data_IF_235548529629
#
_entry.id   IF_235548529629
#
_cell.length_a   1.000
_cell.length_b   1.000
_cell.length_c   1.000
_cell.angle_alpha   90.00
_cell.angle_beta   90.00
_cell.angle_gamma   90.00
#
_symmetry.space_group_name_H-M   'P 1'
#
loop_
_entity.id
_entity.type
_entity.pdbx_description
1 polymer ?
#
# COMPACT_ATOMS: atom_id res chain seq x y z
N UNK A 1 15.04 34.36 26.13
CA UNK A 1 15.43 35.14 26.01
C UNK A 1 16.92 35.25 25.64
N UNK A 2 17.80 35.19 26.09
CA UNK A 2 18.93 34.79 25.69
C UNK A 2 19.35 33.65 24.32
N UNK A 3 19.09 32.76 25.08
CA UNK A 3 18.85 31.21 24.22
C UNK A 3 17.60 31.43 22.69
N UNK A 4 16.69 32.07 22.86
CA UNK A 4 15.63 32.05 21.89
C UNK A 4 16.61 33.14 20.60
N UNK A 5 17.02 33.40 21.00
CA UNK A 5 17.78 34.90 20.32
C UNK A 5 18.64 33.96 19.66
N UNK A 6 19.58 32.96 20.53
CA UNK A 6 20.68 32.69 19.38
C UNK A 6 20.29 31.57 18.50
N UNK A 7 19.15 30.58 18.62
CA UNK A 7 18.10 30.01 17.69
C UNK A 7 18.05 30.76 16.38
N UNK A 8 17.25 31.63 16.77
CA UNK A 8 17.16 32.99 15.22
C UNK A 8 18.07 33.15 14.69
N UNK A 9 19.14 33.69 15.40
CA UNK A 9 20.43 34.02 14.77
C UNK A 9 21.17 33.28 13.77
N UNK A 10 20.91 31.80 14.14
CA UNK A 10 21.22 30.11 13.65
C UNK A 10 21.14 30.19 12.50
N UNK A 11 19.20 30.70 12.91
CA UNK A 11 18.06 30.78 11.86
C UNK A 11 18.92 31.44 10.37
N UNK A 12 18.98 33.04 10.90
CA UNK A 12 18.96 33.88 10.14
C UNK A 12 20.20 33.43 9.27
N UNK A 13 21.14 33.15 9.84
CA UNK A 13 23.05 32.84 9.30
C UNK A 13 22.49 31.45 8.51
N UNK A 14 21.90 30.76 8.32
CA UNK A 14 21.64 29.22 7.34
C UNK A 14 20.84 30.21 5.95
N UNK A 15 20.00 31.04 6.64
CA UNK A 15 19.13 32.08 5.83
C UNK A 15 20.19 32.80 4.57
N UNK A 16 20.99 33.03 4.84
CA UNK A 16 22.14 34.08 4.09
C UNK A 16 23.00 33.38 3.54
N UNK A 17 22.93 32.37 4.19
CA UNK A 17 24.48 31.34 3.71
C UNK A 17 23.40 30.76 2.30
N UNK A 18 22.51 30.21 2.22
CA UNK A 18 21.85 29.64 1.12
C UNK A 18 21.13 30.85 0.31
N UNK A 19 21.44 32.10 0.67
CA UNK A 19 20.66 33.45 -0.30
C UNK A 19 21.84 33.16 -1.18
N UNK A 20 23.11 33.32 -0.50
CA UNK A 20 24.56 33.98 -1.24
C UNK A 20 25.17 32.28 -2.00
N UNK A 21 24.62 31.38 -1.94
CA UNK A 21 24.78 30.26 -2.64
C UNK A 21 26.07 29.38 -1.95
N UNK A 22 25.77 30.11 -0.43
CA UNK A 22 27.67 29.33 -0.35
C UNK A 22 26.63 28.32 1.08
N UNK A 23 27.07 27.11 0.42
CA UNK A 23 26.74 25.87 0.85
C UNK A 23 27.97 25.08 2.05
N UNK A 24 28.87 25.72 2.57
CA UNK A 24 30.01 25.77 3.34
C UNK A 24 29.53 26.41 4.40
N UNK A 25 29.52 27.96 4.50
CA UNK A 25 28.98 28.32 5.55
C UNK A 25 27.42 28.17 5.99
N UNK A 26 26.73 27.35 5.48
CA UNK A 26 25.45 26.65 6.06
C UNK A 26 25.17 25.62 6.75
N UNK A 27 26.60 24.24 6.10
CA UNK A 27 26.74 23.38 6.71
C UNK A 27 27.48 23.82 8.40
N UNK A 28 28.47 24.50 7.87
CA UNK A 28 29.13 25.25 9.65
C UNK A 28 27.98 25.73 10.50
N UNK A 29 27.04 26.34 9.82
CA UNK A 29 25.94 27.43 10.47
C UNK A 29 25.04 26.09 11.24
N UNK A 30 24.46 24.70 9.98
CA UNK A 30 23.53 24.31 10.25
C UNK A 30 23.85 22.93 11.44
N UNK A 31 25.54 22.47 11.75
CA UNK A 31 25.94 22.01 12.91
C UNK A 31 25.71 22.38 14.19
N UNK A 32 25.41 23.78 14.23
CA UNK A 32 25.58 24.49 16.11
C UNK A 32 24.53 24.33 15.92
N UNK A 33 22.94 24.07 15.20
CA UNK A 33 21.57 23.99 15.85
C UNK A 33 21.73 22.38 16.32
N UNK A 34 22.39 21.32 16.20
CA UNK A 34 22.81 20.47 16.66
C UNK A 34 23.28 20.48 17.90
N UNK A 35 24.46 21.01 18.31
CA UNK A 35 25.50 21.86 19.20
C UNK A 35 24.25 22.57 20.62
N UNK A 36 23.49 22.95 19.89
CA UNK A 36 22.60 24.02 20.75
C UNK A 36 21.92 23.57 21.97
N UNK A 37 22.52 23.85 23.14
CA UNK A 37 21.29 22.71 24.63
C UNK A 37 20.46 23.65 24.50
N UNK A 38 20.03 25.11 24.33
CA UNK A 38 19.64 25.87 24.16
C UNK A 38 18.22 26.12 23.10
N UNK A 39 17.08 25.49 23.19
CA UNK A 39 16.14 25.90 22.77
C UNK A 39 15.00 24.40 22.86
N UNK A 40 14.01 25.07 22.37
CA UNK A 40 12.93 24.31 21.67
C UNK A 40 12.50 23.32 20.92
N UNK A 41 12.72 22.24 20.90
CA UNK A 41 13.00 21.13 20.13
C UNK A 41 11.77 20.86 18.56
N UNK A 42 11.03 21.67 18.97
CA UNK A 42 10.03 21.81 18.08
C UNK A 42 10.46 23.06 17.29
N UNK A 43 10.86 24.22 17.81
CA UNK A 43 11.30 25.48 16.74
C UNK A 43 13.08 24.62 16.02
N UNK A 44 13.68 23.91 16.51
CA UNK A 44 14.55 23.47 15.66
C UNK A 44 14.00 22.91 14.15
N UNK A 45 13.11 21.52 14.70
CA UNK A 45 12.76 20.63 13.40
C UNK A 45 11.75 21.79 12.77
N UNK A 46 10.89 22.72 12.95
CA UNK A 46 10.23 23.67 12.06
C UNK A 46 11.36 24.16 11.34
N UNK A 47 12.52 25.05 12.00
CA UNK A 47 13.51 25.56 11.48
C UNK A 47 14.23 24.84 10.37
N UNK A 48 14.68 23.58 10.60
CA UNK A 48 15.00 22.46 10.02
C UNK A 48 14.39 22.03 8.43
N UNK A 49 13.16 21.67 8.96
CA UNK A 49 12.29 21.36 7.62
C UNK A 49 11.88 22.56 6.99
N UNK A 50 11.99 23.83 7.40
CA UNK A 50 12.30 24.96 6.11
C UNK A 50 13.30 25.30 5.74
N UNK A 51 14.23 25.20 6.32
CA UNK A 51 16.12 25.23 5.89
C UNK A 51 16.11 23.98 4.76
N UNK A 52 15.50 22.99 4.61
CA UNK A 52 15.44 22.07 3.71
C UNK A 52 14.88 22.31 2.57
N UNK A 53 13.41 22.86 2.80
CA UNK A 53 12.54 23.64 1.41
C UNK A 53 13.17 24.47 0.68
N UNK A 54 13.66 25.27 1.73
CA UNK A 54 14.45 26.80 1.16
C UNK A 54 16.08 26.16 0.08
N UNK A 55 17.07 25.24 0.73
CA UNK A 55 17.97 24.57 -0.37
C UNK A 55 17.17 23.87 -1.00
N UNK A 56 15.92 23.07 -1.04
CA UNK A 56 15.80 22.69 -2.11
C UNK A 56 14.85 23.40 -3.44
N UNK A 57 14.64 24.65 -3.02
CA UNK A 57 13.73 25.82 -4.00
C UNK A 57 14.86 26.44 -4.94
N UNK A 58 16.49 26.30 -4.08
CA UNK A 58 17.40 26.89 -4.83
C UNK A 58 18.25 25.76 -5.55
N UNK A 59 17.90 24.62 -5.98
CA UNK A 59 18.82 23.59 -6.37
C UNK A 59 20.09 23.06 -5.02
N UNK A 60 20.19 23.70 -4.29
CA UNK A 60 21.14 23.18 -3.02
C UNK A 60 20.89 22.01 -2.43
N UNK A 61 21.16 20.65 -2.69
CA UNK A 61 21.16 19.01 -2.79
C UNK A 61 21.84 19.00 -1.37
N UNK A 62 23.03 19.14 -1.49
CA UNK A 62 24.27 18.81 -0.25
C UNK A 62 23.35 19.21 1.31
N UNK A 63 23.04 20.92 0.89
CA UNK A 63 22.56 21.91 2.54
C UNK A 63 20.76 21.10 2.57
N UNK A 64 20.37 21.19 1.37
CA UNK A 64 18.70 20.14 1.75
C UNK A 64 19.25 18.71 2.44
N UNK A 65 19.94 17.81 1.87
CA UNK A 65 20.83 16.77 2.67
C UNK A 65 20.90 16.99 3.65
N UNK A 66 21.98 18.10 4.44
CA UNK A 66 22.30 18.54 5.62
C UNK A 66 20.91 18.49 6.66
N UNK A 67 20.51 19.45 6.16
CA UNK A 67 18.56 19.84 6.92
C UNK A 67 17.94 19.03 7.58
N UNK A 68 17.51 17.59 6.44
CA UNK A 68 17.10 16.83 6.66
C UNK A 68 17.86 15.60 7.40
N UNK A 69 19.17 15.11 7.23
CA UNK A 69 19.38 14.42 8.42
C UNK A 69 19.78 15.18 9.92
N UNK A 70 19.70 15.96 9.88
CA UNK A 70 20.08 17.21 10.96
C UNK A 70 18.31 16.88 11.89
N UNK A 71 17.38 17.36 11.40
CA UNK A 71 15.93 16.52 11.20
C UNK A 71 15.47 15.43 12.08
N UNK A 72 15.96 14.35 11.08
CA UNK A 72 16.47 13.57 11.77
C UNK A 72 17.31 12.97 12.90
N UNK A 73 18.13 14.08 12.79
CA UNK A 73 18.99 12.86 14.06
C UNK A 73 18.37 13.80 15.66
N UNK A 74 17.83 15.57 15.48
CA UNK A 74 16.81 15.97 16.40
C UNK A 74 15.07 14.97 16.80
N UNK A 75 14.73 14.39 15.96
CA UNK A 75 13.96 13.54 16.21
C UNK A 75 13.74 12.60 17.10
N UNK A 76 15.29 12.05 17.35
CA UNK A 76 15.44 10.86 18.04
C UNK A 76 15.59 11.31 19.75
N UNK A 77 15.45 13.03 20.25
CA UNK A 77 15.39 13.50 21.33
C UNK A 77 13.69 13.62 21.88
N UNK A 78 13.14 13.15 20.85
CA UNK A 78 11.69 12.88 20.93
C UNK A 78 10.63 12.35 21.89
N UNK A 79 10.55 12.77 23.32
CA UNK A 79 10.41 11.41 24.35
C UNK A 79 8.90 10.71 23.58
N UNK A 80 8.33 9.36 23.97
CA UNK A 80 7.54 8.43 23.73
C UNK A 80 5.92 9.40 23.68
N UNK A 81 6.06 9.89 24.43
CA UNK A 81 4.52 10.40 25.00
C UNK A 81 4.56 12.12 24.23
N UNK A 82 5.21 12.82 23.92
CA UNK A 82 5.01 13.37 23.12
C UNK A 82 4.75 13.54 21.67
N UNK A 83 3.56 13.38 21.35
CA UNK A 83 2.28 13.36 20.61
C UNK A 83 2.79 14.79 19.91
N UNK A 84 2.73 15.93 20.06
CA UNK A 84 3.06 17.17 19.53
C UNK A 84 4.01 17.50 19.03
N UNK A 85 5.63 16.88 19.61
CA UNK A 85 6.52 17.05 19.17
C UNK A 85 6.94 16.24 17.31
N UNK A 86 6.41 15.20 17.90
CA UNK A 86 6.38 14.03 17.01
C UNK A 86 5.54 14.54 15.49
N UNK A 87 4.25 14.99 15.57
CA UNK A 87 4.04 15.59 14.53
C UNK A 87 4.42 16.82 13.69
N UNK A 88 5.15 17.66 14.75
CA UNK A 88 5.92 18.39 14.09
C UNK A 88 6.71 18.01 13.46
N UNK A 89 7.69 16.96 13.38
CA UNK A 89 8.76 15.99 13.07
C UNK A 89 8.32 15.63 11.55
N UNK A 90 6.69 14.96 11.68
CA UNK A 90 6.30 13.99 10.27
C UNK A 90 5.67 15.30 9.49
N UNK A 91 5.60 16.37 9.95
CA UNK A 91 5.01 17.68 9.05
C UNK A 91 6.11 18.07 8.49
N UNK A 92 6.72 18.35 9.32
CA UNK A 92 8.66 19.29 8.36
C UNK A 92 9.14 18.15 7.39
N UNK A 93 9.61 16.76 7.68
CA UNK A 93 9.48 15.89 6.66
C UNK A 93 8.91 15.22 5.74
N UNK A 94 7.71 15.91 5.80
CA UNK A 94 6.62 15.59 4.93
C UNK A 94 6.45 16.80 3.60
N UNK A 95 7.13 17.62 4.21
CA UNK A 95 7.02 19.43 3.23
C UNK A 95 8.54 18.84 2.51
N UNK A 96 9.53 18.70 3.21
CA UNK A 96 10.66 18.61 2.77
C UNK A 96 10.74 17.51 1.68
N UNK A 97 9.55 16.49 2.17
CA UNK A 97 9.71 15.30 0.56
C UNK A 97 9.18 15.52 -0.81
N UNK A 98 7.99 16.71 -0.37
CA UNK A 98 6.54 17.25 -1.29
C UNK A 98 7.67 18.09 -2.09
N UNK A 99 8.28 19.36 -1.35
CA UNK A 99 9.65 19.95 -2.02
C UNK A 99 10.16 19.14 -3.07
N UNK A 100 10.95 18.35 -2.39
CA UNK A 100 12.08 17.27 -3.40
C UNK A 100 11.13 16.50 -4.72
N UNK A 101 10.09 16.25 -4.96
CA UNK A 101 9.27 15.81 -5.55
C UNK A 101 8.82 17.28 -6.30
N UNK A 102 8.54 18.32 -5.83
CA UNK A 102 8.43 19.51 -6.81
C UNK A 102 9.70 19.76 -7.64
N UNK A 103 10.75 19.74 -7.04
CA UNK A 103 11.86 20.04 -7.49
C UNK A 103 12.86 18.83 -8.15
N UNK A 104 11.76 18.05 -8.28
CA UNK A 104 12.01 16.66 -9.30
C UNK A 104 13.52 15.83 -8.73
N UNK A 105 13.84 16.05 -7.55
CA UNK A 105 14.85 15.93 -6.98
C UNK A 105 14.33 14.33 -5.99
N UNK A 106 14.46 13.03 -6.69
CA UNK A 106 14.37 11.92 -6.41
C UNK A 106 15.24 11.41 -5.07
N UNK A 107 16.33 11.72 -5.25
CA UNK A 107 17.57 11.58 -4.30
C UNK A 107 17.11 11.63 -2.64
N UNK A 108 16.85 12.99 -3.05
CA UNK A 108 16.34 13.77 -1.70
C UNK A 108 14.80 13.38 -1.33
N UNK A 109 13.85 13.14 -2.05
CA UNK A 109 12.85 12.44 -1.93
C UNK A 109 12.80 11.08 -1.04
N UNK A 110 14.29 10.47 -1.54
CA UNK A 110 14.27 8.76 -1.34
C UNK A 110 15.17 9.23 0.08
N UNK A 111 15.95 10.12 0.77
CA UNK A 111 16.27 10.44 1.65
C UNK A 111 15.63 10.57 3.06
N UNK A 112 14.76 11.29 2.48
CA UNK A 112 13.23 11.74 3.71
C UNK A 112 12.34 10.42 4.13
N UNK A 113 11.89 9.51 2.65
CA UNK A 113 11.23 8.19 3.26
C UNK A 113 12.80 7.47 4.18
N UNK A 114 13.70 7.47 3.77
CA UNK A 114 14.61 6.70 4.56
C UNK A 114 14.50 6.47 6.13
N UNK A 115 14.68 8.14 6.14
CA UNK A 115 14.83 8.99 7.44
C UNK A 115 13.79 8.50 8.12
N UNK A 116 12.52 8.49 7.64
CA UNK A 116 11.24 8.09 8.33
C UNK A 116 11.38 6.53 8.69
N UNK A 117 11.84 5.55 7.75
CA UNK A 117 11.80 4.35 7.67
C UNK A 117 12.91 3.77 8.51
N UNK A 118 13.94 4.66 9.18
CA UNK A 118 14.93 3.92 9.91
C UNK A 118 14.76 4.77 11.25
N UNK A 119 13.78 5.48 11.56
CA UNK A 119 13.49 6.35 13.44
C UNK A 119 12.34 4.65 13.17
N UNK A 120 11.43 4.89 12.50
CA UNK A 120 10.35 3.68 12.94
C UNK A 120 10.63 2.19 12.84
N UNK A 121 12.07 1.80 12.43
CA UNK A 121 12.56 0.52 12.32
C UNK A 121 13.26 0.62 14.11
N UNK A 122 13.99 1.37 14.55
CA UNK A 122 14.25 1.93 16.23
C UNK A 122 13.29 1.63 16.86
N UNK A 123 12.18 2.43 16.75
CA UNK A 123 11.71 2.65 17.81
C UNK A 123 10.13 1.63 18.06
N UNK A 124 9.88 0.87 16.95
CA UNK A 124 8.91 0.12 16.61
C UNK A 124 7.09 0.75 17.08
N UNK A 125 7.37 1.89 17.45
CA UNK A 125 6.19 3.29 18.51
C UNK A 125 4.97 3.68 17.08
N UNK A 126 3.84 3.30 17.33
CA UNK A 126 3.39 4.52 16.56
C UNK A 126 1.93 4.19 17.83
N UNK A 127 1.88 4.87 18.58
CA UNK A 127 0.93 4.81 19.75
C UNK A 127 -0.30 6.32 19.57
N UNK A 128 0.76 7.90 19.43
CA UNK A 128 0.00 9.17 20.15
C UNK A 128 -0.61 9.28 18.50
N UNK A 129 0.36 9.11 17.38
CA UNK A 129 0.66 10.42 16.18
C UNK A 129 0.07 9.20 15.26
N UNK A 130 -0.76 8.36 14.86
CA UNK A 130 -1.65 7.08 14.03
C UNK A 130 -2.12 7.91 13.10
N UNK A 131 -2.47 9.36 13.08
CA UNK A 131 -3.82 10.43 12.48
C UNK A 131 -2.49 10.76 11.21
N UNK A 132 -1.45 11.42 12.06
CA UNK A 132 -0.34 12.12 11.31
C UNK A 132 0.52 11.46 10.72
N UNK A 133 0.84 10.61 10.99
CA UNK A 133 1.88 9.00 11.09
C UNK A 133 0.84 8.40 9.35
N UNK A 134 -0.47 7.70 9.24
CA UNK A 134 -1.25 7.86 7.69
C UNK A 134 -1.21 9.29 7.16
N UNK A 135 -1.44 10.36 7.40
CA UNK A 135 -1.10 11.38 6.68
C UNK A 135 -0.05 11.67 5.83
N UNK A 136 1.08 11.34 6.69
CA UNK A 136 2.34 11.26 5.81
C UNK A 136 2.51 9.99 4.53
N UNK A 137 1.94 8.81 5.29
CA UNK A 137 2.02 7.55 4.37
C UNK A 137 1.73 8.24 3.19
N UNK A 138 0.14 8.49 3.46
CA UNK A 138 -0.63 8.52 2.35
C UNK A 138 -0.15 9.32 1.00
N UNK A 139 0.17 10.91 1.42
CA UNK A 139 1.07 11.79 0.74
C UNK A 139 2.71 11.25 0.10
N UNK A 140 3.06 10.48 0.89
CA UNK A 140 4.54 9.98 0.19
C UNK A 140 4.02 8.49 -1.01
N UNK A 141 3.24 8.23 -0.35
CA UNK A 141 2.88 6.93 -1.21
C UNK A 141 2.09 7.73 -2.69
N UNK A 142 1.06 8.36 -2.30
CA UNK A 142 0.59 9.45 -3.48
C UNK A 142 2.00 9.94 -5.01
N UNK A 143 2.74 10.74 -3.79
CA UNK A 143 3.71 11.53 -4.81
C UNK A 143 4.75 10.19 -5.30
N UNK A 144 5.33 9.25 -4.63
CA UNK A 144 5.79 8.11 -4.83
C UNK A 144 4.90 6.97 -6.48
N UNK A 145 4.03 7.31 -6.09
CA UNK A 145 2.80 6.34 -7.01
C UNK A 145 3.01 7.66 -8.78
N UNK A 146 2.45 8.33 -8.44
CA UNK A 146 2.56 9.72 -9.65
C UNK A 146 3.47 10.00 -9.97
N UNK A 147 4.76 10.33 -9.26
CA UNK A 147 6.14 10.18 -9.63
C UNK A 147 6.97 8.86 -10.43
N UNK A 148 6.55 7.65 -10.19
CA UNK A 148 6.60 6.63 -10.42
C UNK A 148 7.99 6.03 -10.17
N UNK A 149 8.22 6.44 -8.63
CA UNK A 149 9.11 6.20 -7.78
C UNK A 149 9.25 4.55 -7.49
N UNK A 150 9.52 3.59 -8.16
CA UNK A 150 9.24 2.13 -8.18
C UNK A 150 10.18 1.64 -7.73
N UNK A 151 11.24 1.83 -6.71
CA UNK A 151 12.08 1.83 -5.92
C UNK A 151 12.23 2.13 -4.86
N UNK A 152 11.28 3.15 -4.36
CA UNK A 152 11.02 3.88 -2.98
C UNK A 152 9.78 3.05 -2.84
N UNK A 153 8.49 2.86 -3.50
CA UNK A 153 7.90 2.21 -2.92
C UNK A 153 7.68 1.13 -2.31
N UNK A 154 8.90 -0.06 -2.45
CA UNK A 154 8.82 -0.93 -1.64
C UNK A 154 8.94 -0.55 0.43
N UNK A 155 9.79 0.51 0.17
CA UNK A 155 10.04 1.02 1.74
C UNK A 155 8.47 1.74 2.31
N UNK A 156 8.03 2.36 1.21
CA UNK A 156 6.56 3.09 2.11
C UNK A 156 5.97 1.63 2.00
N UNK A 157 5.77 0.74 1.61
CA UNK A 157 4.84 -0.57 1.92
C UNK A 157 5.17 -1.00 3.44
N UNK A 158 6.65 -1.01 3.52
CA UNK A 158 7.56 -1.42 4.71
C UNK A 158 6.70 -0.66 6.13
N UNK A 159 6.96 0.31 5.47
CA UNK A 159 6.50 1.47 6.30
C UNK A 159 4.85 1.24 6.59
N UNK A 160 4.52 1.04 5.78
CA UNK A 160 2.50 0.92 6.32
C UNK A 160 2.35 0.10 7.32
N UNK A 161 3.00 -1.14 6.96
CA UNK A 161 3.38 -2.47 7.87
C UNK A 161 2.99 -2.34 9.67
N UNK A 162 3.73 -1.26 9.92
CA UNK A 162 3.96 -0.59 11.15
C UNK A 162 2.79 -0.26 11.53
N UNK A 163 1.78 -0.02 10.67
CA UNK A 163 0.33 0.05 11.06
C UNK A 163 -0.38 -1.55 11.41
N UNK A 164 -0.13 -2.22 10.91
CA UNK A 164 -0.39 -3.89 11.49
C UNK A 164 -0.84 -4.11 12.49
N UNK A 165 -2.20 -4.77 12.69
CA UNK A 165 -1.74 -5.31 14.40
C UNK A 165 -1.56 -4.43 15.70
N UNK A 166 -1.51 -2.99 15.39
CA UNK A 166 -0.95 -2.10 16.42
C UNK A 166 -2.23 -1.90 16.94
N UNK A 167 -2.21 -1.97 18.43
CA UNK A 167 -3.40 -1.87 19.07
C UNK A 167 -4.15 -0.31 19.52
N UNK A 168 -3.06 0.72 18.89
CA UNK A 168 -3.91 2.02 18.70
C UNK A 168 -4.12 2.25 17.72
N UNK A 169 -4.49 1.31 16.37
CA UNK A 169 -4.87 1.54 15.53
C UNK A 169 -6.10 0.96 14.70
N UNK A 170 -7.22 1.49 14.73
CA UNK A 170 -8.91 0.91 14.95
C UNK A 170 -8.49 0.50 13.48
N UNK A 171 -9.97 -0.26 13.40
CA UNK A 171 -10.18 -0.69 11.58
C UNK A 171 -10.93 0.43 10.52
N UNK A 172 -11.61 1.74 11.97
CA UNK A 172 -12.43 2.71 11.23
C UNK A 172 -10.93 3.45 10.72
N UNK A 173 -10.21 3.95 11.36
CA UNK A 173 -8.37 4.74 10.81
C UNK A 173 -7.94 4.10 9.62
N UNK A 174 -8.29 2.27 9.44
CA UNK A 174 -7.08 1.89 8.70
C UNK A 174 -7.94 1.69 7.24
N UNK A 175 -9.37 1.93 7.62
CA UNK A 175 -10.66 1.58 6.27
C UNK A 175 -10.58 2.52 5.14
N UNK A 176 -10.27 4.28 5.42
CA UNK A 176 -9.77 5.68 4.23
C UNK A 176 -9.01 5.30 4.08
N UNK A 177 -7.50 5.10 4.99
CA UNK A 177 -5.78 4.60 4.46
C UNK A 177 -5.62 3.47 3.12
N UNK A 178 -6.50 2.60 3.54
CA UNK A 178 -6.39 1.35 2.72
C UNK A 178 -7.14 1.49 1.28
N UNK A 179 -8.55 2.36 1.68
CA UNK A 179 -9.24 3.18 0.28
C UNK A 179 -8.22 3.72 -0.75
N UNK A 180 -7.39 4.55 0.07
CA UNK A 180 -6.70 5.78 -0.70
C UNK A 180 -6.02 4.76 -1.05
N UNK A 181 -5.20 3.91 -0.60
CA UNK A 181 -4.15 3.33 -1.69
C UNK A 181 -4.84 2.41 -2.59
N UNK A 182 -5.86 1.41 -2.26
CA UNK A 182 -6.32 0.69 -3.47
C UNK A 182 -6.92 1.98 -4.73
N UNK A 183 -7.37 2.78 -4.17
CA UNK A 183 -7.79 4.08 -5.67
C UNK A 183 -6.33 4.44 -6.05
N UNK A 184 -5.33 4.55 -5.18
CA UNK A 184 -3.74 4.88 -5.82
C UNK A 184 -3.33 3.61 -7.30
N UNK A 185 -4.01 2.77 -6.41
CA UNK A 185 -3.69 1.32 -7.24
C UNK A 185 -4.25 1.15 -9.07
N UNK A 186 -5.73 1.51 -9.11
CA UNK A 186 -6.88 1.60 -9.74
C UNK A 186 -6.32 2.61 -11.02
N UNK A 187 -5.69 3.63 -10.35
CA UNK A 187 -5.83 4.80 -11.25
C UNK A 187 -4.02 4.81 -11.98
N UNK A 188 -2.97 3.76 -10.82
CA UNK A 188 -1.95 3.45 -11.68
C UNK A 188 -2.02 2.67 -13.04
N UNK A 189 -3.06 1.43 -12.16
CA UNK A 189 -4.06 0.32 -13.42
C UNK A 189 -4.08 1.55 -14.83
N UNK A 190 -5.41 2.05 -14.55
CA UNK A 190 -5.94 2.82 -15.35
C UNK A 190 -4.78 3.65 -16.52
N UNK A 191 -3.88 4.36 -15.75
CA UNK A 191 -2.59 5.33 -16.79
C UNK A 191 -1.73 4.10 -17.26
N UNK A 192 -1.60 2.79 -17.30
CA UNK A 192 -0.50 1.89 -18.00
C UNK A 192 0.25 2.06 -17.45
N UNK A 193 0.66 1.98 -16.22
CA UNK A 193 1.88 2.03 -14.94
C UNK A 193 1.74 0.83 -14.25
N UNK A 194 1.83 -0.33 -14.87
CA UNK A 194 1.28 -1.75 -14.33
C UNK A 194 2.17 -2.54 -13.57
N UNK A 195 3.65 -1.83 -13.82
CA UNK A 195 4.43 -1.54 -12.35
C UNK A 195 3.77 -1.10 -11.26
N UNK A 196 4.04 -0.04 -11.16
CA UNK A 196 3.70 0.73 -10.10
C UNK A 196 1.74 -0.01 -9.43
N UNK A 197 0.72 -0.21 -10.18
CA UNK A 197 -0.02 -0.32 -10.02
C UNK A 197 0.08 -2.13 -9.27
N UNK A 198 1.02 -3.49 -10.38
CA UNK A 198 1.07 -4.21 -9.53
C UNK A 198 1.74 -4.28 -7.89
N UNK A 199 3.48 -3.03 -7.78
CA UNK A 199 3.59 -2.80 -6.56
C UNK A 199 2.95 -2.86 -5.15
N UNK A 200 1.64 -1.35 -5.54
CA UNK A 200 0.54 -1.17 -5.03
C UNK A 200 -0.32 -2.16 -4.35
N UNK A 201 -0.85 -3.09 -5.15
CA UNK A 201 -1.56 -4.30 -4.96
C UNK A 201 -0.80 -5.39 -4.34
N UNK A 202 -0.04 -5.23 -4.27
CA UNK A 202 1.02 -6.65 -3.79
C UNK A 202 1.06 -6.19 -2.07
N UNK A 203 1.66 -4.79 -2.40
CA UNK A 203 1.53 -4.12 -0.75
C UNK A 203 0.29 -3.95 -0.12
N UNK A 204 -0.80 -3.93 -0.67
CA UNK A 204 -2.04 -4.04 0.16
C UNK A 204 -2.39 -5.18 0.44
N UNK A 205 -2.12 -6.01 -0.60
CA UNK A 205 -2.95 -8.13 -0.44
C UNK A 205 -2.24 -7.73 0.93
N UNK A 206 -0.71 -7.95 0.88
CA UNK A 206 0.29 -8.12 2.15
C UNK A 206 -0.02 -7.79 3.35
N UNK A 207 -0.26 -6.97 3.21
CA UNK A 207 -0.98 -5.95 4.68
C UNK A 207 -2.65 -6.62 4.83
N UNK A 208 -3.04 -6.59 4.42
CA UNK A 208 -4.43 -7.47 4.29
C UNK A 208 -4.28 -8.81 5.00
N UNK A 209 -3.73 -9.83 4.56
CA UNK A 209 -3.10 -10.92 5.27
C UNK A 209 -2.20 -10.80 6.71
N UNK A 210 -1.72 -9.80 6.75
CA UNK A 210 -1.16 -9.74 8.03
C UNK A 210 -1.87 -8.81 9.50
N UNK A 211 -2.65 -8.18 8.57
CA UNK A 211 -3.85 -7.51 9.57
C UNK A 211 -4.73 -9.01 10.21
N UNK A 212 -5.56 -9.58 9.20
CA UNK A 212 -6.20 -10.66 9.56
C UNK A 212 -7.37 -10.17 9.94
N UNK A 213 -7.99 -8.98 9.54
CA UNK A 213 -9.62 -8.25 9.71
C UNK A 213 -10.11 -9.39 8.66
N UNK A 214 -11.01 -9.92 9.25
CA UNK A 214 -12.58 -10.00 7.98
C UNK A 214 -12.73 -8.79 7.39
N UNK A 215 -12.97 -7.69 8.61
CA UNK A 215 -13.99 -6.91 7.64
C UNK A 215 -13.22 -6.25 7.13
N UNK A 216 -11.94 -5.74 7.20
CA UNK A 216 -11.04 -4.89 6.39
C UNK A 216 -11.14 -5.46 4.75
N UNK A 217 -10.72 -7.04 5.16
CA UNK A 217 -10.43 -7.73 4.29
C UNK A 217 -11.26 -7.67 3.09
N UNK A 218 -12.71 -8.11 3.81
CA UNK A 218 -14.20 -7.78 2.81
C UNK A 218 -14.28 -6.13 1.95
N UNK A 219 -14.08 -5.66 2.98
CA UNK A 219 -14.33 -3.77 2.66
C UNK A 219 -13.18 -3.90 1.27
N UNK A 220 -12.23 -4.24 1.48
CA UNK A 220 -10.88 -3.82 0.50
C UNK A 220 -10.81 -4.73 -0.87
N UNK A 221 -11.23 -5.87 -0.63
CA UNK A 221 -11.63 -6.42 -1.79
C UNK A 221 -12.52 -6.60 -2.26
N UNK A 222 -14.10 -6.26 -2.01
CA UNK A 222 -14.68 -6.00 -2.85
C UNK A 222 -14.89 -4.37 -3.94
N UNK A 223 -14.38 -3.66 -3.20
CA UNK A 223 -13.34 -2.10 -3.63
C UNK A 223 -12.51 -2.35 -4.83
N UNK A 224 -11.26 -3.05 -4.48
CA UNK A 224 -10.32 -3.65 -5.31
C UNK A 224 -11.19 -4.42 -6.59
N UNK A 225 -12.23 -5.40 -6.36
CA UNK A 225 -13.08 -5.93 -7.53
C UNK A 225 -13.86 -4.88 -8.16
N UNK A 226 -14.13 -3.96 -8.01
CA UNK A 226 -14.68 -2.96 -8.44
C UNK A 226 -14.55 -2.51 -9.51
N UNK A 227 -12.75 -1.84 -9.19
CA UNK A 227 -12.07 -1.06 -10.01
C UNK A 227 -11.41 -2.28 -11.05
N UNK A 228 -11.25 -3.17 -10.29
CA UNK A 228 -10.92 -4.73 -12.07
C UNK A 228 -12.27 -4.95 -12.67
N UNK A 229 -13.96 -4.53 -12.39
CA UNK A 229 -14.66 -5.00 -12.92
C UNK A 229 -14.61 -4.03 -14.08
N UNK A 230 -14.65 -2.07 -13.61
CA UNK A 230 -14.61 -0.94 -14.52
C UNK A 230 -12.90 -1.12 -15.35
N UNK A 231 -11.89 -1.67 -14.82
CA UNK A 231 -10.97 -2.09 -15.89
C UNK A 231 -11.42 -2.87 -16.98
N UNK A 232 -11.55 -3.95 -16.48
CA UNK A 232 -12.00 -5.21 -17.67
C UNK A 232 -13.02 -4.41 -18.83
N UNK A 233 -14.60 -3.98 -18.33
CA UNK A 233 -15.20 -3.18 -18.94
C UNK A 233 -14.54 -2.39 -19.93
N UNK A 234 -13.32 -1.60 -19.93
CA UNK A 234 -11.98 -0.69 -20.81
C UNK A 234 -11.66 -1.19 -21.44
N UNK A 235 -10.62 -2.09 -21.01
CA UNK A 235 -9.61 -2.48 -21.57
C UNK A 235 -9.43 -3.75 -22.03
N UNK A 236 -11.00 -4.67 -21.61
CA UNK A 236 -10.80 -6.05 -21.74
C UNK A 236 -10.63 -7.08 -20.84
N UNK A 237 -10.94 -8.15 -20.31
CA UNK A 237 -11.44 -9.16 -19.35
C UNK A 237 -9.48 -9.56 -19.47
N UNK A 238 -9.15 -10.12 -20.55
CA UNK A 238 -7.93 -10.80 -20.64
C UNK A 238 -7.09 -10.35 -19.46
N UNK A 239 -6.98 -8.78 -20.21
CA UNK A 239 -5.72 -7.64 -19.59
C UNK A 239 -6.20 -7.33 -18.12
N UNK A 240 -7.61 -7.33 -17.92
CA UNK A 240 -7.50 -7.27 -16.27
C UNK A 240 -6.94 -8.24 -15.58
N UNK A 241 -7.24 -9.61 -15.89
CA UNK A 241 -6.51 -10.85 -15.26
C UNK A 241 -5.03 -10.48 -14.93
N UNK A 242 -4.23 -9.53 -15.93
CA UNK A 242 -2.78 -9.48 -16.14
C UNK A 242 -2.47 -8.58 -15.41
N UNK A 243 -3.43 -7.30 -15.07
CA UNK A 243 -3.03 -6.22 -14.35
C UNK A 243 -3.31 -5.98 -12.92
N UNK A 244 -4.70 -6.64 -12.69
CA UNK A 244 -5.27 -7.33 -11.40
C UNK A 244 -4.90 -8.78 -10.82
N UNK A 245 -3.75 -9.48 -11.44
CA UNK A 245 -2.70 -10.41 -11.04
C UNK A 245 -2.79 -10.72 -9.50
N UNK A 246 -2.36 -9.42 -8.81
CA UNK A 246 -2.47 -9.73 -7.61
C UNK A 246 -3.62 -9.61 -6.93
N UNK A 247 -4.63 -9.81 -7.18
CA UNK A 247 -6.36 -10.28 -6.74
C UNK A 247 -6.26 -11.29 -6.85
N UNK A 248 -5.28 -11.97 -7.46
CA UNK A 248 -5.99 -13.71 -7.69
C UNK A 248 -4.46 -14.02 -6.89
N UNK A 249 -3.49 -13.70 -6.74
CA UNK A 249 -2.39 -14.32 -5.58
C UNK A 249 -3.06 -13.88 -4.41
N UNK A 250 -3.70 -13.12 -4.20
CA UNK A 250 -3.92 -12.79 -2.95
C UNK A 250 -5.29 -13.46 -2.51
N UNK A 251 -5.88 -13.89 -3.29
CA UNK A 251 -6.97 -15.30 -3.36
C UNK A 251 -6.93 -16.56 -2.68
N UNK A 252 -5.58 -17.07 -4.01
CA UNK A 252 -4.70 -18.34 -3.36
C UNK A 252 -4.47 -18.28 -2.22
N UNK A 253 -3.29 -17.44 -1.45
CA UNK A 253 -2.66 -17.44 -0.64
C UNK A 253 -4.00 -17.47 0.79
N UNK A 254 -4.94 -16.52 0.72
CA UNK A 254 -6.07 -16.07 1.84
C UNK A 254 -6.56 -17.69 1.36
N UNK A 255 -6.64 -18.27 0.88
CA UNK A 255 -7.95 -19.70 0.44
C UNK A 255 -6.51 -20.67 1.45
N UNK A 256 -5.78 -20.69 1.00
CA UNK A 256 -4.78 -21.76 1.59
C UNK A 256 -4.29 -21.44 3.46
N UNK A 257 -4.55 -20.01 3.16
CA UNK A 257 -4.31 -20.08 5.27
C UNK A 257 -5.80 -19.97 5.64
N UNK A 258 -6.99 -19.94 5.09
CA UNK A 258 -8.47 -20.37 5.74
C UNK A 258 -8.49 -22.07 5.63
N UNK A 259 -7.86 -22.66 4.80
CA UNK A 259 -7.80 -24.28 4.63
C UNK A 259 -7.22 -24.96 6.21
N UNK A 260 -6.45 -24.48 6.81
CA UNK A 260 -5.58 -24.36 8.31
C UNK A 260 -6.49 -23.68 9.61
N UNK A 261 -7.48 -23.14 9.18
CA UNK A 261 -7.67 -21.84 10.12
C UNK A 261 -9.02 -22.87 10.84
N UNK A 262 -8.52 -22.57 12.48
CA UNK A 262 -9.36 -23.71 13.22
C UNK A 262 -10.53 -22.93 13.80
N UNK A 263 -11.03 -21.66 13.42
CA UNK A 263 -12.50 -20.63 13.29
C UNK A 263 -12.94 -21.24 12.56
N UNK A 264 -13.46 -21.96 12.22
CA UNK A 264 -14.48 -22.67 11.19
C UNK A 264 -15.73 -21.62 10.59
N UNK A 265 -16.16 -20.81 11.64
CA UNK A 265 -16.91 -19.88 11.34
C UNK A 265 -16.26 -18.61 10.11
N UNK A 266 -14.89 -18.24 10.91
CA UNK A 266 -13.88 -17.18 10.48
C UNK A 266 -13.81 -18.01 8.69
N UNK A 267 -13.30 -19.13 8.76
CA UNK A 267 -13.12 -19.95 7.51
C UNK A 267 -14.30 -19.84 6.52
N UNK A 268 -14.90 -20.14 7.09
CA UNK A 268 -16.65 -20.72 5.95
C UNK A 268 -16.61 -19.35 5.45
N UNK A 269 -16.81 -18.10 6.41
CA UNK A 269 -16.86 -16.62 6.08
C UNK A 269 -16.18 -16.20 5.04
N UNK A 270 -15.13 -16.61 5.34
CA UNK A 270 -13.70 -15.76 4.32
C UNK A 270 -14.18 -16.58 2.63
N UNK A 271 -14.04 -17.74 3.07
CA UNK A 271 -13.88 -18.63 1.81
C UNK A 271 -15.05 -18.29 0.75
N UNK A 272 -16.45 -18.23 1.41
CA UNK A 272 -17.51 -18.24 0.91
C UNK A 272 -17.32 -16.27 0.18
N UNK A 273 -16.27 -15.37 0.97
CA UNK A 273 -16.45 -14.45 0.26
C UNK A 273 -15.67 -14.03 -0.74
N UNK A 274 -14.41 -15.19 -0.54
CA UNK A 274 -13.63 -15.12 -2.13
C UNK A 274 -14.25 -16.03 -3.37
N UNK A 275 -14.87 -16.90 -3.14
CA UNK A 275 -15.87 -17.42 -4.12
C UNK A 275 -16.74 -16.44 -4.83
N UNK A 276 -17.41 -15.81 -3.63
CA UNK A 276 -18.37 -14.83 -4.45
C UNK A 276 -18.09 -13.34 -4.82
N UNK A 277 -17.30 -12.90 -4.34
CA UNK A 277 -16.39 -11.90 -5.52
C UNK A 277 -16.05 -12.39 -6.47
N UNK A 278 -15.23 -13.34 -6.99
CA UNK A 278 -14.69 -13.80 -8.19
C UNK A 278 -16.07 -14.26 -9.26
N UNK A 279 -16.95 -15.15 -8.38
CA UNK A 279 -18.18 -15.14 -9.32
C UNK A 279 -18.98 -13.92 -9.45
N UNK A 280 -19.37 -13.11 -8.77
CA UNK A 280 -19.72 -11.64 -9.02
C UNK A 280 -18.91 -10.61 -9.57
N UNK A 281 -17.87 -10.98 -9.62
CA UNK A 281 -16.63 -10.32 -10.79
C UNK A 281 -17.03 -10.85 -12.06
N UNK A 282 -16.91 -11.99 -12.31
CA UNK A 282 -17.20 -12.83 -13.91
C UNK A 282 -18.57 -12.34 -14.39
N UNK A 283 -20.17 -12.58 -13.11
CA UNK A 283 -21.00 -11.97 -13.83
C UNK A 283 -21.12 -10.53 -14.44
N UNK A 284 -20.37 -9.83 -13.60
CA UNK A 284 -20.45 -8.45 -14.10
C UNK A 284 -19.66 -7.96 -14.98
N UNK A 285 -18.57 -8.48 -15.40
CA UNK A 285 -17.76 -8.33 -16.13
C UNK A 285 -18.37 -9.10 -17.63
N UNK A 286 -18.50 -10.41 -17.73
CA UNK A 286 -19.32 -10.90 -19.03
C UNK A 286 -20.61 -10.08 -19.04
N UNK A 287 -21.47 -9.68 -18.22
CA UNK A 287 -22.83 -8.70 -18.63
C UNK A 287 -22.23 -7.13 -19.57
N UNK A 288 -21.31 -6.64 -18.45
CA UNK A 288 -20.58 -5.38 -19.54
C UNK A 288 -20.22 -5.83 -20.80
N UNK A 289 -19.33 -7.14 -20.92
CA UNK A 289 -18.65 -7.47 -22.47
C UNK A 289 -19.80 -8.20 -23.04
N UNK A 290 -21.09 -8.16 -22.70
CA UNK A 290 -22.18 -8.65 -23.75
C UNK A 290 -21.63 -10.39 -24.11
N UNK A 291 -20.29 -10.97 -23.21
CA UNK A 291 -20.25 -12.40 -23.07
C UNK A 291 -20.85 -13.48 -22.14
N UNK A 292 -21.11 -14.35 -22.79
CA UNK A 292 -21.10 -15.68 -21.97
C UNK A 292 -20.18 -15.92 -20.36
N UNK A 293 -20.72 -16.12 -19.41
CA UNK A 293 -20.01 -15.81 -18.61
C UNK A 293 -18.86 -17.70 -18.89
N UNK A 294 -19.59 -18.42 -19.55
CA UNK A 294 -18.33 -19.65 -19.31
C UNK A 294 -17.65 -19.21 -19.84
N UNK A 295 -17.44 -18.27 -21.16
CA UNK A 295 -16.20 -17.73 -21.93
C UNK A 295 -15.05 -17.19 -20.77
N UNK A 296 -15.71 -16.23 -20.42
CA UNK A 296 -14.53 -15.46 -19.03
C UNK A 296 -14.42 -16.40 -18.08
N UNK A 297 -14.51 -17.81 -17.53
CA UNK A 297 -14.29 -18.60 -16.90
C UNK A 297 -13.28 -19.49 -17.38
N UNK A 298 -13.21 -19.59 -19.00
CA UNK A 298 -12.12 -20.08 -19.38
C UNK A 298 -11.07 -19.01 -20.04
N UNK A 299 -11.03 -17.59 -20.19
CA UNK A 299 -10.26 -16.49 -20.25
C UNK A 299 -9.53 -17.25 -18.61
N UNK A 300 -9.93 -16.86 -17.32
CA UNK A 300 -9.17 -16.90 -16.48
C UNK A 300 -8.48 -18.12 -16.00
N UNK A 301 -9.25 -19.24 -16.56
CA UNK A 301 -8.42 -20.20 -16.52
C UNK A 301 -6.99 -20.57 -17.46
N UNK A 302 -7.52 -19.61 -18.57
CA UNK A 302 -6.43 -20.13 -19.75
C UNK A 302 -5.00 -18.86 -19.29
N UNK A 303 -5.33 -18.26 -18.54
CA UNK A 303 -4.59 -17.23 -17.51
C UNK A 303 -3.61 -18.09 -16.51
N UNK A 304 -4.29 -18.51 -15.91
CA UNK A 304 -3.70 -19.46 -14.86
C UNK A 304 -3.01 -20.59 -15.30
N UNK A 305 -3.34 -21.02 -16.20
CA UNK A 305 -2.71 -22.17 -17.07
C UNK A 305 -1.36 -21.49 -18.13
N UNK A 306 -1.33 -20.35 -17.84
CA UNK A 306 -0.05 -20.17 -19.01
C UNK A 306 1.26 -19.39 -17.75
N UNK A 307 0.51 -19.98 -16.45
CA UNK A 307 2.13 -19.66 -15.59
C UNK A 307 2.98 -20.65 -15.71
N UNK A 308 4.56 -20.46 -15.20
CA UNK A 308 4.97 -21.37 -15.73
C UNK A 308 5.19 -22.88 -14.24
N UNK A 309 4.96 -21.89 -13.14
CA UNK A 309 4.83 -22.76 -12.17
C UNK A 309 3.56 -24.17 -11.54
N UNK A 310 4.25 -25.08 -11.72
CA UNK A 310 3.08 -26.19 -11.49
C UNK A 310 2.35 -26.21 -10.57
N UNK A 311 2.55 -25.37 -9.51
CA UNK A 311 1.97 -25.66 -8.13
C UNK A 311 1.27 -24.11 -8.72
N UNK A 312 1.58 -23.16 -9.06
CA UNK A 312 0.44 -21.97 -9.31
C UNK A 312 -0.62 -22.57 -10.27
N UNK A 313 -0.37 -23.08 -11.18
CA UNK A 313 -1.90 -24.11 -11.91
C UNK A 313 -2.44 -24.42 -11.50
N UNK A 314 -2.38 -25.75 -10.74
CA UNK A 314 -2.83 -26.38 -9.48
C UNK A 314 -3.76 -25.59 -8.88
N UNK A 315 -3.37 -24.77 -8.28
CA UNK A 315 -4.06 -23.76 -7.37
C UNK A 315 -5.21 -22.91 -7.76
N UNK A 316 -4.50 -22.52 -9.19
CA UNK A 316 -5.56 -21.62 -10.06
C UNK A 316 -6.45 -22.40 -10.23
N UNK A 317 -6.39 -23.62 -10.79
CA UNK A 317 -7.43 -24.36 -11.08
C UNK A 317 -8.54 -25.11 -10.29
N UNK A 318 -7.67 -25.34 -9.25
CA UNK A 318 -8.44 -25.89 -7.85
C UNK A 318 -9.16 -25.03 -7.30
N UNK A 319 -9.01 -23.35 -7.27
CA UNK A 319 -9.56 -21.98 -6.62
C UNK A 319 -10.92 -21.55 -8.24
N UNK A 320 -10.44 -21.92 -8.96
CA UNK A 320 -11.27 -21.72 -10.58
C UNK A 320 -12.87 -22.77 -10.36
N UNK A 321 -11.96 -24.07 -9.77
CA UNK A 321 -13.37 -25.47 -9.66
C UNK A 321 -14.28 -25.30 -8.45
N UNK A 322 -13.41 -24.78 -7.16
CA UNK A 322 -14.20 -24.04 -6.46
C UNK A 322 -15.75 -22.73 -6.23
N UNK A 323 -15.04 -22.27 -7.49
CA UNK A 323 -15.73 -21.09 -7.68
C UNK A 323 -16.78 -21.52 -8.38
N UNK A 324 -16.79 -22.25 -9.28
CA UNK A 324 -17.86 -22.90 -10.25
C UNK A 324 -18.21 -23.74 -9.83
N UNK A 325 -18.27 -24.74 -8.32
CA UNK A 325 -19.01 -25.83 -7.83
C UNK A 325 -19.96 -24.70 -6.85
N UNK A 326 -19.34 -23.73 -6.29
CA UNK A 326 -20.29 -22.43 -5.58
C UNK A 326 -21.00 -21.74 -6.55
N UNK A 327 -21.10 -21.43 -7.78
CA UNK A 327 -21.77 -20.83 -8.61
C UNK A 327 -22.98 -21.96 -9.26
N UNK A 328 -22.65 -23.04 -9.30
CA UNK A 328 -23.06 -24.49 -9.65
C UNK A 328 -24.60 -24.48 -8.57
N UNK A 329 -23.86 -24.22 -7.33
CA UNK A 329 -25.03 -24.55 -6.25
C UNK A 329 -25.96 -23.50 -6.07
N UNK A 330 -26.19 -22.43 -7.12
CA UNK A 330 -26.80 -21.33 -7.27
C UNK A 330 -27.55 -21.14 -8.35
N UNK A 331 -27.25 -21.94 -9.05
CA UNK A 331 -27.96 -21.95 -10.71
C UNK A 331 -29.11 -22.69 -10.52
N UNK A 332 -30.13 -22.71 -11.19
CA UNK A 332 -31.43 -23.86 -11.77
C UNK A 332 -30.47 -24.64 -12.58
N UNK A 333 -31.08 -26.18 -12.60
CA UNK A 333 -31.02 -27.51 -12.81
C UNK A 333 -29.98 -27.24 -14.61
N UNK A 334 -31.14 -26.23 -15.46
CA UNK A 334 -30.90 -25.82 -16.64
C UNK A 334 -29.54 -25.20 -16.89
N UNK A 335 -28.75 -23.96 -16.45
CA UNK A 335 -27.74 -23.40 -16.88
C UNK A 335 -26.66 -24.41 -15.99
N UNK A 336 -26.86 -25.55 -14.99
CA UNK A 336 -25.74 -26.15 -14.34
C UNK A 336 -25.17 -27.34 -15.54
N UNK A 337 -26.32 -27.53 -16.50
CA UNK A 337 -25.71 -28.42 -17.91
C UNK A 337 -24.70 -27.89 -18.79
N UNK A 338 -24.87 -26.45 -18.55
CA UNK A 338 -23.83 -25.50 -19.09
C UNK A 338 -22.08 -26.22 -18.78
N UNK A 339 -21.87 -26.41 -17.79
CA UNK A 339 -20.47 -26.71 -17.02
C UNK A 339 -19.86 -28.00 -17.57
N UNK A 340 -20.79 -28.84 -18.36
CA UNK A 340 -19.95 -29.33 -20.02
C UNK A 340 -19.57 -29.09 -20.70
N UNK A 341 -19.42 -27.81 -20.87
CA UNK A 341 -18.78 -26.95 -22.07
C UNK A 341 -17.26 -26.84 -21.24
N UNK A 342 -17.21 -26.66 -20.24
CA UNK A 342 -15.82 -26.25 -19.41
C UNK A 342 -15.02 -27.52 -19.47
N UNK A 343 -14.78 -28.55 -20.07
CA UNK A 343 -14.00 -30.12 -19.78
C UNK A 343 -13.24 -29.92 -19.26
N UNK A 344 -12.08 -28.54 -20.08
CA UNK A 344 -10.82 -28.60 -19.62
C UNK A 344 -10.21 -28.22 -18.69
N UNK A 345 -11.21 -27.64 -17.81
CA UNK A 345 -11.09 -27.05 -16.50
C UNK A 345 -11.33 -28.23 -15.50
N UNK A 346 -11.73 -28.96 -15.62
CA UNK A 346 -12.07 -30.10 -14.80
C UNK A 346 -11.32 -31.81 -15.14
N UNK A 347 -11.00 -31.39 -16.60
CA UNK A 347 -10.18 -32.78 -16.88
C UNK A 347 -9.20 -33.46 -15.46
N UNK A 348 -8.49 -32.50 -14.81
CA UNK A 348 -8.06 -32.79 -13.23
C UNK A 348 -8.79 -32.30 -12.45
N UNK A 349 -9.76 -33.39 -11.94
CA UNK A 349 -10.44 -33.08 -10.78
C UNK A 349 -9.85 -32.56 -9.14
N UNK A 350 -9.34 -31.52 -8.86
CA UNK A 350 -8.76 -30.94 -7.62
C UNK A 350 -9.95 -31.23 -6.77
N UNK A 351 -11.19 -30.83 -6.75
CA UNK A 351 -12.54 -30.61 -5.59
C UNK A 351 -12.52 -32.10 -4.84
N UNK A 352 -11.52 -32.70 -3.87
CA UNK A 352 -12.35 -33.96 -3.42
C UNK A 352 -12.25 -33.72 -1.89
N UNK A 353 -12.34 -34.52 -1.36
CA UNK A 353 -12.92 -35.04 -0.01
C UNK A 353 -13.47 -33.37 1.25
N UNK A 354 -12.50 -33.23 1.60
CA UNK A 354 -12.19 -31.95 2.47
C UNK A 354 -13.07 -30.70 1.51
N UNK A 355 -12.85 -30.54 0.32
CA UNK A 355 -12.94 -29.35 -0.12
C UNK A 355 -14.37 -29.90 -1.43
N UNK A 356 -15.21 -30.90 -1.41
CA UNK A 356 -16.55 -30.99 -1.51
C UNK A 356 -17.17 -30.67 0.15
N UNK A 357 -16.57 -30.84 1.22
CA UNK A 357 -17.69 -30.65 3.09
C UNK A 357 -17.29 -28.72 2.86
N UNK A 358 -15.86 -28.68 2.50
CA UNK A 358 -15.76 -26.60 2.35
C UNK A 358 -16.91 -26.57 1.37
N UNK A 359 -17.03 -26.68 0.13
CA UNK A 359 -18.08 -25.91 -0.68
C UNK A 359 -19.46 -26.43 -0.21
N UNK A 360 -19.86 -27.06 0.37
CA UNK A 360 -21.27 -27.79 1.10
C UNK A 360 -21.79 -26.83 2.52
N UNK A 361 -20.54 -26.48 2.84
CA UNK A 361 -20.51 -25.72 3.97
C UNK A 361 -20.66 -23.97 4.30
N UNK A 362 -20.29 -23.66 2.50
CA UNK A 362 -20.34 -22.20 2.20
C UNK A 362 -21.05 -22.07 1.05
N UNK A 363 -22.05 -23.02 0.61
CA UNK A 363 -23.65 -22.61 0.00
C UNK A 363 -24.48 -22.06 0.64
#
# INVERSE_FOLDING_TARGET
MAADNELENLKTDCITALRKGDEDAFDAAALKFQESSAGNLQFKMETLGLLACLALKQNYCRSALKALNLLSVCSLDIAPEDAQTENVFLQNLRYAAVMAARTHNKDIFAAAVSKLAVRYAKNNYIKENTDAFIGVLNALMFIAADRRYTDILPMLRWLSLRLCRNENVTEELLLPFLRGWACLAAQAARRGWHDVANQLLNGLFYFLLKQRSFTLTRSILMYVMLHMQMYAAWDGVAKAFEVYAPVQNFSLVLLKQMLKEADVKLRIKTVRLLLRSWRDFIAAAARQAMEDELSLYQSWFSYGEAKESKKYRQRSRLFIQLTLGYWAAQQPRTSKKQLKYLKNIFEQDLVKDKYLQLLEDVR
#
